data_IF_325282584298
#
_entry.id   IF_325282584298
#
_cell.length_a   1.000
_cell.length_b   1.000
_cell.length_c   1.000
_cell.angle_alpha   90.00
_cell.angle_beta   90.00
_cell.angle_gamma   90.00
#
_symmetry.space_group_name_H-M   'P 1'
#
loop_
_entity.id
_entity.type
_entity.pdbx_description
1 polymer ?
#
# COMPACT_ATOMS: atom_id res chain seq x y z
N UNK A 1 4.39 2.53 16.91
CA UNK A 1 6.05 2.15 17.21
C UNK A 1 6.79 1.18 16.36
N UNK A 2 8.16 1.28 15.83
CA UNK A 2 8.09 0.21 15.12
C UNK A 2 9.82 -0.34 15.72
N UNK A 3 9.44 -1.16 16.41
CA UNK A 3 10.73 -1.73 17.37
C UNK A 3 11.68 -2.27 16.34
N UNK A 4 13.13 -2.22 16.62
CA UNK A 4 14.42 -2.49 15.69
C UNK A 4 14.40 -1.68 14.49
N UNK A 5 13.79 -0.59 13.75
CA UNK A 5 13.83 0.04 13.00
C UNK A 5 14.58 0.72 13.24
N UNK A 6 16.12 1.20 12.59
CA UNK A 6 17.27 2.04 13.06
C UNK A 6 17.79 3.02 11.86
N UNK A 7 18.44 3.74 11.76
CA UNK A 7 18.72 4.84 11.26
C UNK A 7 19.93 5.11 10.87
N UNK A 8 20.85 4.37 9.85
CA UNK A 8 22.39 4.72 10.08
C UNK A 8 22.73 5.87 9.08
N UNK A 9 23.55 6.93 8.90
CA UNK A 9 24.11 7.66 8.30
C UNK A 9 25.29 7.12 7.36
N UNK A 10 24.82 7.01 6.44
CA UNK A 10 25.77 7.04 4.99
C UNK A 10 26.94 7.69 4.54
N UNK A 11 26.47 9.09 4.39
CA UNK A 11 27.42 10.10 3.89
C UNK A 11 26.89 11.67 4.75
N UNK A 12 26.90 12.65 3.83
CA UNK A 12 26.57 13.95 3.95
C UNK A 12 25.23 14.02 3.59
N UNK A 13 23.93 14.03 4.47
CA UNK A 13 22.44 14.14 3.31
C UNK A 13 22.17 12.52 3.15
N UNK A 14 22.63 11.79 3.43
CA UNK A 14 22.30 10.09 2.73
C UNK A 14 22.02 9.52 3.88
N UNK A 15 21.15 9.03 4.41
CA UNK A 15 20.69 8.03 5.37
C UNK A 15 19.76 7.09 4.53
N UNK A 16 20.40 5.71 5.80
CA UNK A 16 19.24 3.77 5.03
C UNK A 16 19.09 4.18 6.17
N UNK A 17 17.34 4.27 6.33
CA UNK A 17 16.89 3.41 7.07
C UNK A 17 17.10 1.70 7.30
N UNK A 18 17.11 0.82 8.46
CA UNK A 18 17.67 -0.28 8.19
C UNK A 18 16.24 -0.85 9.27
N UNK A 19 15.64 -1.99 8.11
CA UNK A 19 14.43 -2.57 8.32
C UNK A 19 14.86 -4.10 8.59
N UNK A 20 14.25 -4.55 9.72
CA UNK A 20 14.70 -5.89 10.22
C UNK A 20 13.68 -7.42 9.89
N UNK A 21 14.31 -8.08 9.40
CA UNK A 21 13.85 -9.26 8.20
C UNK A 21 12.27 -9.44 8.80
N UNK A 22 12.50 -9.51 10.39
CA UNK A 22 10.76 -9.65 10.33
C UNK A 22 9.50 -8.68 10.14
N UNK A 23 10.02 -7.66 9.31
CA UNK A 23 9.19 -6.75 8.50
C UNK A 23 8.58 -7.24 7.57
N UNK A 24 9.60 -8.42 6.70
CA UNK A 24 9.29 -9.21 5.44
C UNK A 24 8.27 -9.97 5.67
N UNK A 25 7.11 -9.91 5.89
CA UNK A 25 6.31 -11.49 6.09
C UNK A 25 5.75 -11.94 4.84
N UNK A 26 6.25 -11.14 3.61
CA UNK A 26 5.62 -11.61 2.37
C UNK A 26 4.57 -11.36 1.92
N UNK A 27 4.04 -12.29 0.80
CA UNK A 27 3.14 -12.16 -0.16
C UNK A 27 2.03 -12.22 0.30
N UNK A 28 1.59 -13.93 0.98
CA UNK A 28 0.62 -14.30 1.69
C UNK A 28 -0.26 -13.64 2.76
N UNK A 29 0.63 -13.72 3.75
CA UNK A 29 0.79 -12.63 4.83
C UNK A 29 -0.06 -11.35 4.64
N UNK A 30 0.75 -10.91 3.40
CA UNK A 30 0.04 -9.46 3.42
C UNK A 30 -1.44 -9.52 2.87
N UNK A 31 -1.47 -10.55 1.72
CA UNK A 31 -2.73 -10.79 1.38
C UNK A 31 -3.71 -11.25 2.30
N UNK A 32 -3.56 -11.69 3.73
CA UNK A 32 -4.13 -12.75 5.26
C UNK A 32 -4.82 -11.10 5.52
N UNK A 33 -3.75 -10.26 5.52
CA UNK A 33 -4.00 -8.50 6.75
C UNK A 33 -4.75 -8.08 5.55
N UNK A 34 -5.14 -8.11 4.11
CA UNK A 34 -6.11 -7.25 4.04
C UNK A 34 -7.50 -8.29 3.63
N UNK A 35 -7.42 -9.36 3.63
CA UNK A 35 -9.01 -10.09 3.88
C UNK A 35 -9.48 -10.19 5.19
N UNK A 36 -8.41 -10.06 6.33
CA UNK A 36 -8.97 -10.00 7.85
C UNK A 36 -9.84 -8.87 7.68
N UNK A 37 -9.25 -7.60 7.26
CA UNK A 37 -9.82 -5.82 7.46
C UNK A 37 -10.99 -6.31 6.62
N UNK A 38 -11.02 -7.27 5.54
CA UNK A 38 -12.79 -7.06 4.72
C UNK A 38 -13.62 -7.83 5.54
N UNK A 39 -13.35 -8.82 6.27
CA UNK A 39 -14.37 -9.59 7.26
C UNK A 39 -14.60 -8.69 8.39
N UNK A 40 -13.86 -7.88 8.55
CA UNK A 40 -13.95 -6.85 9.74
C UNK A 40 -14.88 -5.75 9.63
N UNK A 41 -15.12 -5.41 8.25
CA UNK A 41 -16.02 -4.19 7.49
C UNK A 41 -16.85 -4.79 6.98
N UNK A 42 -17.21 -6.10 6.36
CA UNK A 42 -17.87 -6.70 6.47
C UNK A 42 -19.14 -6.53 7.74
N UNK A 43 -18.08 -7.18 8.61
CA UNK A 43 -18.88 -7.53 9.96
C UNK A 43 -20.03 -5.42 10.39
N UNK A 44 -18.98 -4.75 10.39
CA UNK A 44 -19.40 -3.44 10.15
C UNK A 44 -20.81 -2.95 9.59
N UNK A 45 -20.87 -3.06 8.56
CA UNK A 45 -21.44 -2.99 7.21
C UNK A 45 -20.94 -1.61 6.24
N UNK A 46 -19.94 -1.23 6.98
CA UNK A 46 -19.25 -0.01 6.10
C UNK A 46 -17.99 0.10 6.16
N UNK A 47 -17.14 0.80 4.81
CA UNK A 47 -15.62 0.72 4.54
C UNK A 47 -15.52 2.45 5.28
N UNK A 48 -14.14 2.62 5.68
CA UNK A 48 -13.88 3.82 5.85
C UNK A 48 -14.41 4.77 4.88
N UNK A 49 -14.21 6.33 4.92
CA UNK A 49 -14.83 7.48 3.83
C UNK A 49 -14.78 7.23 3.16
N UNK A 50 -12.88 6.94 3.18
CA UNK A 50 -12.18 7.58 1.50
C UNK A 50 -11.83 5.95 0.87
N UNK A 51 -12.22 5.09 1.54
CA UNK A 51 -11.97 3.63 0.51
C UNK A 51 -12.31 3.71 -0.97
N UNK A 52 -13.73 3.71 -1.30
CA UNK A 52 -14.42 4.17 -1.81
C UNK A 52 -14.14 5.07 -3.15
N UNK A 53 -14.25 6.63 -3.08
CA UNK A 53 -13.66 7.44 -3.64
C UNK A 53 -12.05 7.07 -4.32
N UNK A 54 -11.59 6.57 -3.53
CA UNK A 54 -9.66 6.27 -3.75
C UNK A 54 -9.48 5.18 -4.46
N UNK A 55 -10.85 4.00 -4.64
CA UNK A 55 -10.80 3.66 -5.76
C UNK A 55 -11.75 3.34 -6.90
N UNK A 56 -12.40 4.26 -7.19
CA UNK A 56 -13.01 5.17 -8.10
C UNK A 56 -12.05 5.86 -8.93
N UNK A 57 -10.67 6.86 -7.92
CA UNK A 57 -9.80 7.22 -8.45
C UNK A 57 -8.47 6.23 -9.28
N UNK A 58 -8.81 5.38 -8.35
CA UNK A 58 -7.27 4.79 -8.80
C UNK A 58 -7.77 3.99 -10.43
N UNK A 59 -8.82 3.25 -10.31
CA UNK A 59 -9.36 2.59 -11.33
C UNK A 59 -9.67 3.89 -12.89
N UNK A 60 -10.29 5.18 -12.88
CA UNK A 60 -10.32 6.17 -13.89
C UNK A 60 -8.65 6.98 -13.95
N UNK A 61 -7.90 6.69 -13.42
CA UNK A 61 -6.26 7.52 -13.34
C UNK A 61 -5.90 5.93 -14.50
N UNK A 62 -5.99 4.83 -14.11
CA UNK A 62 -5.70 3.38 -14.57
C UNK A 62 -6.21 3.13 -16.17
N UNK A 63 -7.26 3.22 -16.18
CA UNK A 63 -8.02 3.57 -17.28
C UNK A 63 -8.16 4.74 -18.16
N UNK A 64 -7.93 5.75 -18.06
CA UNK A 64 -7.43 6.93 -18.96
C UNK A 64 -5.93 6.87 -19.04
N UNK A 65 -5.33 6.61 -18.55
CA UNK A 65 -3.61 6.57 -18.85
C UNK A 65 -4.06 5.39 -19.87
N UNK A 66 -4.44 4.11 -19.72
CA UNK A 66 -4.55 2.82 -21.32
C UNK A 66 -5.42 3.48 -22.57
N UNK A 67 -6.40 4.53 -22.09
CA UNK A 67 -6.78 5.42 -23.17
C UNK A 67 -6.16 6.00 -23.81
N UNK A 68 -4.89 7.34 -23.24
CA UNK A 68 -4.81 7.96 -23.96
C UNK A 68 -2.88 7.43 -24.17
N UNK A 69 -2.48 6.24 -23.45
CA UNK A 69 -1.58 5.20 -24.04
C UNK A 69 -2.25 4.29 -25.68
N UNK A 70 -3.19 4.20 -26.13
CA UNK A 70 -3.81 4.08 -27.48
C UNK A 70 -3.99 4.87 -28.01
N UNK A 71 -4.13 6.03 -27.96
CA UNK A 71 -4.19 7.32 -29.19
C UNK A 71 -2.81 7.35 -29.88
N UNK A 72 -1.66 7.20 -29.50
CA UNK A 72 -0.59 7.02 -30.35
C UNK A 72 0.32 6.33 -30.38
N UNK A 73 -0.13 5.04 -31.16
CA UNK A 73 0.19 3.39 -31.00
C UNK A 73 2.08 3.75 -31.75
#
# INVERSE_FOLDING_TARGET
>A
KYPGITLERLSNDVWHIQVPDKYHVGHEAHFGEVTERYLQYLAAGKLPKWEVPNMIAKYFVTTSALELAKQNP
#
